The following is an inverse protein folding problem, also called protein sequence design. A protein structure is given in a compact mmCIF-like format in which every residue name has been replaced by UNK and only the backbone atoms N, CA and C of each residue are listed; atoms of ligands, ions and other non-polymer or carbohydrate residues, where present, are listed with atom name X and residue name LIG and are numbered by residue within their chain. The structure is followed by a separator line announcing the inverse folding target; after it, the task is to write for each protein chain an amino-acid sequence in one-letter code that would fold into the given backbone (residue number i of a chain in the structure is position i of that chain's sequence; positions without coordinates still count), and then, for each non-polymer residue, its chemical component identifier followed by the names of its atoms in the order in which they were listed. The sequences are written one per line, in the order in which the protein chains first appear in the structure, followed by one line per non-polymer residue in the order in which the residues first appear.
data_IF_756893388973
#
_entry.id   IF_756893388973
#
_cell.length_a   1.000
_cell.length_b   1.000
_cell.length_c   1.000
_cell.angle_alpha   90.00
_cell.angle_beta   90.00
_cell.angle_gamma   90.00
#
_symmetry.space_group_name_H-M   'P 1'
#
loop_
_entity.id
_entity.type
_entity.pdbx_description
1 polymer ?
#
# COMPACT_ATOMS: atom_id res chain seq x y z
N UNK A 1 -5.02 -12.17 4.86
CA UNK A 1 -6.63 -12.22 5.56
C UNK A 1 -7.50 -13.04 4.68
N UNK A 2 -7.25 -14.15 3.60
CA UNK A 2 -7.82 -15.77 2.94
C UNK A 2 -7.28 -16.99 4.30
N UNK A 3 -5.92 -16.82 4.13
CA UNK A 3 -5.58 -17.72 5.37
C UNK A 3 -5.82 -17.82 6.44
N UNK A 4 -6.52 -16.58 6.97
CA UNK A 4 -7.01 -16.64 8.54
C UNK A 4 -7.95 -17.03 8.67
N UNK A 5 -9.09 -17.01 7.72
CA UNK A 5 -10.54 -17.02 7.55
C UNK A 5 -11.13 -18.22 6.95
N UNK A 6 -10.59 -18.89 6.25
CA UNK A 6 -10.73 -20.56 5.59
C UNK A 6 -12.14 -20.32 4.73
N UNK A 7 -11.92 -19.18 4.19
CA UNK A 7 -12.97 -18.83 3.16
C UNK A 7 -12.74 -19.29 1.69
N UNK A 8 -11.88 -20.27 1.56
CA UNK A 8 -11.52 -21.12 -0.09
C UNK A 8 -12.67 -21.41 -0.75
N UNK A 9 -13.90 -22.21 -0.03
CA UNK A 9 -14.75 -23.13 -0.30
C UNK A 9 -16.32 -22.58 -0.94
N UNK A 10 -16.08 -20.52 0.20
CA UNK A 10 -17.10 -19.96 -0.12
C UNK A 10 -16.91 -19.08 -1.49
N UNK A 11 -15.98 -18.95 -1.93
CA UNK A 11 -15.57 -17.90 -2.99
C UNK A 11 -14.56 -18.20 -4.03
N UNK A 12 -14.65 -19.24 -4.55
CA UNK A 12 -13.67 -20.17 -5.36
C UNK A 12 -13.24 -19.08 -6.32
N UNK A 13 -13.64 -18.30 -7.25
CA UNK A 13 -13.64 -17.50 -7.90
C UNK A 13 -13.33 -15.94 -8.12
N UNK A 14 -12.98 -15.48 -6.84
CA UNK A 14 -12.29 -14.80 -6.77
C UNK A 14 -11.06 -14.48 -7.26
N UNK A 15 -10.84 -13.40 -8.19
CA UNK A 15 -9.60 -13.53 -8.89
C UNK A 15 -9.73 -13.82 -10.05
N UNK A 16 -10.77 -14.63 -10.82
CA UNK A 16 -11.12 -15.09 -12.37
C UNK A 16 -12.16 -14.35 -12.47
N UNK A 17 -11.91 -12.95 -13.35
CA UNK A 17 -12.50 -12.45 -14.15
C UNK A 17 -13.92 -11.74 -13.41
N UNK A 18 -14.35 -10.64 -13.54
CA UNK A 18 -15.28 -9.99 -13.11
C UNK A 18 -16.80 -10.33 -13.24
N UNK A 19 -16.97 -10.74 -11.63
CA UNK A 19 -17.91 -10.98 -11.72
C UNK A 19 -19.23 -10.74 -11.51
N UNK A 20 -18.55 -9.28 -10.94
CA UNK A 20 -19.95 -8.53 -10.76
C UNK A 20 -20.89 -8.09 -11.78
N UNK A 21 -22.34 -8.32 -11.28
CA UNK A 21 -23.16 -7.79 -12.45
C UNK A 21 -22.88 -6.73 -13.60
N UNK A 22 -23.73 -6.68 -14.88
CA UNK A 22 -23.01 -5.74 -15.20
C UNK A 22 -23.75 -3.69 -14.54
N UNK A 23 -24.51 -3.89 -13.68
CA UNK A 23 -25.07 -2.98 -13.03
C UNK A 23 -24.11 -2.15 -12.25
N UNK A 24 -23.59 -3.23 -11.45
CA UNK A 24 -22.56 -2.97 -10.42
C UNK A 24 -21.10 -2.15 -10.92
N UNK A 25 -20.77 -3.50 -12.06
CA UNK A 25 -19.88 -2.83 -13.39
C UNK A 25 -19.73 -1.41 -13.38
N UNK A 26 -21.50 -1.11 -13.85
CA UNK A 26 -21.20 0.07 -14.75
C UNK A 26 -21.33 0.92 -13.43
N UNK A 27 -21.69 0.85 -12.26
CA UNK A 27 -21.80 2.01 -11.02
C UNK A 27 -20.17 1.91 -10.64
N UNK A 28 -19.26 0.76 -10.74
CA UNK A 28 -17.39 0.82 -10.30
C UNK A 28 -16.61 1.50 -11.16
N UNK A 29 -17.20 1.54 -12.45
CA UNK A 29 -16.44 2.36 -13.99
C UNK A 29 -15.73 3.43 -13.90
N UNK A 30 -16.59 4.36 -13.08
CA UNK A 30 -16.40 5.67 -12.47
C UNK A 30 -15.40 5.47 -11.25
N UNK A 31 -15.34 4.97 -10.91
CA UNK A 31 -14.41 4.73 -9.62
C UNK A 31 -13.14 4.67 -10.06
N UNK A 32 -13.02 3.32 -10.94
CA UNK A 32 -11.62 2.17 -10.90
C UNK A 32 -11.30 3.86 -12.10
N UNK A 33 -11.56 3.85 -12.56
CA UNK A 33 -11.33 5.41 -14.10
C UNK A 33 -10.34 6.53 -12.83
N UNK A 34 -11.28 6.66 -12.13
CA UNK A 34 -10.43 7.91 -10.91
C UNK A 34 -8.94 7.30 -10.07
N UNK A 35 -9.47 6.17 -9.82
CA UNK A 35 -8.35 5.55 -9.11
C UNK A 35 -6.81 4.92 -10.02
N UNK A 36 -7.40 4.90 -10.98
CA UNK A 36 -6.62 4.62 -12.57
C UNK A 36 -5.99 5.87 -12.62
N UNK A 37 -6.64 7.15 -12.94
CA UNK A 37 -6.39 8.21 -12.79
C UNK A 37 -5.34 8.96 -11.80
N UNK A 38 -5.73 8.45 -10.74
CA UNK A 38 -4.91 8.97 -9.41
C UNK A 38 -3.39 8.12 -9.98
N UNK A 39 -3.51 7.32 -9.59
CA UNK A 39 -2.25 6.31 -9.69
C UNK A 39 -1.22 5.99 -10.93
N UNK A 40 -2.15 6.66 -11.95
CA UNK A 40 -1.12 6.88 -13.25
C UNK A 40 -0.76 8.12 -12.88
N UNK A 41 -1.04 9.49 -12.26
CA UNK A 41 -0.48 10.59 -11.94
C UNK A 41 0.77 10.65 -11.40
N UNK A 42 0.68 9.18 -10.16
CA UNK A 42 1.67 9.15 -8.96
C UNK A 42 3.49 9.06 -9.69
N UNK A 43 4.60 9.58 -9.30
CA UNK A 43 5.95 8.52 -9.74
C UNK A 43 5.85 7.27 -9.76
N UNK A 44 7.03 6.52 -10.10
CA UNK A 44 7.15 5.37 -9.84
C UNK A 44 8.08 5.09 -9.49
N UNK A 45 9.03 4.63 -8.51
CA UNK A 45 10.12 4.24 -8.28
C UNK A 45 10.46 3.10 -7.82
N UNK A 46 11.68 2.19 -7.89
CA UNK A 46 12.01 1.24 -7.21
C UNK A 46 12.96 1.06 -6.61
N UNK A 47 13.44 0.20 -6.11
CA UNK A 47 14.19 -0.04 -5.28
C UNK A 47 14.82 -1.29 -5.47
N UNK A 48 16.39 -1.34 -5.41
CA UNK A 48 17.05 -2.69 -5.86
C UNK A 48 17.56 -3.63 -4.61
N UNK A 49 16.54 -4.60 -3.98
CA UNK A 49 16.69 -5.64 -3.03
C UNK A 49 16.51 -7.07 -3.02
N UNK A 50 17.80 -7.69 -3.50
CA UNK A 50 17.99 -9.06 -3.83
C UNK A 50 18.45 -9.94 -2.16
N UNK A 51 17.13 -9.98 -1.76
CA UNK A 51 16.99 -10.99 -0.62
C UNK A 51 15.91 -12.11 -0.35
N UNK A 52 16.30 -12.93 -0.22
CA UNK A 52 15.55 -14.24 0.15
C UNK A 52 14.21 -13.77 1.31
N UNK A 53 12.99 -13.91 0.06
CA UNK A 53 11.89 -13.60 1.25
C UNK A 53 11.38 -13.79 2.39
N UNK A 54 11.40 -13.41 3.40
CA UNK A 54 11.32 -13.43 5.09
C UNK A 54 10.70 -12.50 5.75
N UNK A 55 9.84 -12.84 6.45
CA UNK A 55 9.85 -11.39 7.71
C UNK A 55 10.78 -10.65 8.55
N UNK A 56 12.22 -11.29 8.27
CA UNK A 56 13.29 -10.91 8.71
C UNK A 56 14.56 -10.04 7.59
N UNK A 57 13.67 -10.57 6.81
CA UNK A 57 14.35 -9.79 5.05
C UNK A 57 14.63 -8.68 5.38
N UNK A 58 15.83 -7.89 4.16
CA UNK A 58 15.73 -6.18 4.09
C UNK A 58 14.74 -5.45 3.29
N UNK A 59 13.75 -6.50 2.54
CA UNK A 59 12.77 -6.20 1.63
C UNK A 59 11.86 -5.48 2.82
N UNK A 60 11.36 -6.62 3.36
CA UNK A 60 10.45 -6.94 4.66
C UNK A 60 10.89 -5.31 5.80
N UNK A 61 12.04 -5.30 6.09
CA UNK A 61 12.10 -4.34 7.05
C UNK A 61 11.95 -3.16 6.26
N UNK A 62 12.71 -2.96 5.19
CA UNK A 62 12.56 -1.22 4.77
C UNK A 62 10.92 -0.91 4.29
N UNK A 63 9.74 -2.11 4.23
CA UNK A 63 8.70 -1.91 3.62
C UNK A 63 8.12 -1.64 4.97
N UNK A 64 7.74 -2.17 6.06
CA UNK A 64 7.83 -2.10 7.06
C UNK A 64 7.95 -0.52 7.99
N UNK A 65 8.99 0.04 7.47
CA UNK A 65 9.59 1.09 8.18
C UNK A 65 9.18 2.68 7.48
N UNK A 66 9.63 1.88 6.27
CA UNK A 66 8.94 3.28 5.39
C UNK A 66 7.46 3.17 5.21
N UNK A 67 6.66 2.39 5.39
CA UNK A 67 5.18 2.28 5.76
C UNK A 67 4.66 3.15 7.03
N UNK A 68 5.58 3.07 7.96
CA UNK A 68 5.60 3.86 9.46
C UNK A 68 5.80 4.89 9.47
N UNK A 69 6.81 5.39 8.37
CA UNK A 69 7.16 6.73 8.15
C UNK A 69 6.00 8.20 7.79
N UNK A 70 5.66 7.39 6.62
CA UNK A 70 4.77 8.12 5.97
C UNK A 70 3.07 8.03 6.24
N UNK A 71 2.82 7.23 7.29
CA UNK A 71 1.76 6.96 8.14
C UNK A 71 1.29 8.37 8.57
N UNK A 72 0.31 8.55 8.59
CA UNK A 72 -0.30 9.88 9.32
C UNK A 72 -1.28 9.30 10.61
N UNK A 73 -1.54 8.25 10.76
CA UNK A 73 -2.05 7.45 11.57
C UNK A 73 -1.86 7.97 12.88
N UNK A 74 -2.57 8.70 13.80
CA UNK A 74 -2.16 9.05 15.23
C UNK A 74 -0.67 9.68 15.27
N UNK A 75 -0.01 10.54 14.24
CA UNK A 75 1.02 10.85 14.47
C UNK A 75 0.69 12.54 14.01
N UNK A 76 1.70 13.50 13.95
CA UNK A 76 1.56 14.71 13.31
C UNK A 76 1.72 14.21 11.91
N UNK A 77 1.24 14.57 10.55
CA UNK A 77 1.99 14.41 9.39
C UNK A 77 3.16 15.00 8.86
N UNK A 78 3.89 13.93 8.66
CA UNK A 78 4.67 14.66 7.74
C UNK A 78 5.18 15.02 6.65
N UNK A 79 4.10 14.43 5.35
CA UNK A 79 3.44 14.39 4.44
C UNK A 79 2.54 14.18 4.16
N UNK A 80 1.03 15.61 4.49
CA UNK A 80 0.15 15.55 4.48
C UNK A 80 -0.64 15.48 3.26
N UNK A 81 -1.69 13.97 3.05
CA UNK A 81 -2.63 14.24 1.61
C UNK A 81 -3.18 15.04 1.34
N UNK A 82 -2.72 15.41 0.17
CA UNK A 82 -4.57 16.09 -0.49
C UNK A 82 -5.34 15.96 -0.75
N UNK A 83 -6.24 17.26 -0.60
CA UNK A 83 -7.82 17.29 -0.17
C UNK A 83 -8.28 15.73 -1.13
N UNK A 84 -7.73 15.71 -2.48
CA UNK A 84 -8.38 14.57 -3.55
C UNK A 84 -7.60 13.08 -2.96
N UNK A 85 -7.22 13.07 -1.85
CA UNK A 85 -6.88 11.71 -1.60
C UNK A 85 -8.38 10.95 -1.47
N UNK A 86 -8.46 9.87 -2.66
CA UNK A 86 -9.68 8.87 -2.93
C UNK A 86 -9.88 7.90 -1.09
N UNK A 87 -8.64 7.80 -0.90
CA UNK A 87 -8.99 6.90 0.75
C UNK A 87 -9.53 7.09 1.33
N UNK A 88 -10.11 8.91 1.35
CA UNK A 88 -11.15 9.20 2.16
C UNK A 88 -12.62 8.74 2.00
N UNK A 89 -12.96 7.95 1.40
CA UNK A 89 -13.93 7.43 0.94
C UNK A 89 -14.26 6.05 1.16
N UNK A 90 -12.86 5.67 1.69
CA UNK A 90 -12.97 3.93 2.59
C UNK A 90 -13.80 4.00 3.64
N UNK A 91 -14.74 3.02 4.01
CA UNK A 91 -14.81 2.52 5.23
C UNK A 91 -13.69 2.18 6.03
N UNK A 92 -12.74 1.67 5.53
CA UNK A 92 -11.97 1.77 6.74
C UNK A 92 -11.06 2.63 7.23
N UNK A 93 -11.23 3.09 8.37
CA UNK A 93 -10.44 4.18 9.38
C UNK A 93 -9.21 3.79 8.92
N UNK A 94 -8.64 3.08 9.29
CA UNK A 94 -6.64 2.87 8.96
C UNK A 94 -6.24 3.80 7.62
N UNK A 95 -7.27 3.21 6.65
CA UNK A 95 -6.66 3.81 5.08
C UNK A 95 -6.89 5.23 5.24
N UNK A 96 -8.54 5.89 6.17
CA UNK A 96 -8.58 7.45 5.19
C UNK A 96 -7.64 8.09 6.55
N UNK A 97 -7.33 7.58 7.95
CA UNK A 97 -6.52 8.01 8.54
C UNK A 97 -4.69 7.95 8.25
N UNK A 98 -4.44 7.03 7.55
CA UNK A 98 -3.29 6.67 7.10
C UNK A 98 -2.90 7.84 6.45
N UNK A 99 -3.98 7.81 5.16
CA UNK A 99 -2.86 8.29 3.98
C UNK A 99 -2.83 7.58 3.36
N UNK A 100 -2.80 6.49 3.17
CA UNK A 100 -2.20 4.86 2.91
C UNK A 100 -3.48 3.87 2.32
N UNK A 101 -3.46 3.17 0.77
CA UNK A 101 -4.28 2.23 0.91
C UNK A 101 -4.12 1.39 2.01
N UNK A 102 -2.52 0.48 1.90
CA UNK A 102 -1.72 -0.33 3.01
C UNK A 102 -2.77 0.30 4.39
N UNK A 103 -3.00 -0.87 5.30
CA UNK A 103 -3.65 -0.94 6.67
C UNK A 103 -2.31 -1.51 7.09
N UNK A 104 -1.00 -2.52 6.65
CA UNK A 104 -0.27 -2.88 7.55
C UNK A 104 0.65 -1.72 7.90
N UNK A 105 1.44 -2.00 9.11
CA UNK A 105 2.73 -1.05 9.62
C UNK A 105 2.31 0.42 9.94
N UNK A 106 0.73 0.72 9.84
CA UNK A 106 0.76 1.86 9.49
C UNK A 106 0.70 3.10 11.19
N UNK A 107 0.19 1.80 12.10
CA UNK A 107 -0.34 2.40 13.56
C UNK A 107 1.33 1.78 14.58
N UNK A 108 2.39 1.61 13.45
CA UNK A 108 4.15 1.07 14.33
C UNK A 108 4.57 2.57 14.06
N UNK A 109 5.98 2.50 14.87
CA UNK A 109 7.08 3.20 14.76
C UNK A 109 7.90 2.67 14.09
N UNK A 110 8.48 4.07 13.18
CA UNK A 110 9.65 3.36 12.42
C UNK A 110 11.04 3.46 12.70
N UNK A 111 11.80 2.28 12.99
CA UNK A 111 13.34 2.43 13.61
C UNK A 111 13.94 3.46 12.40
N UNK A 112 14.60 4.86 13.18
CA UNK A 112 15.59 5.77 11.94
C UNK A 112 16.56 5.38 11.51
N UNK A 113 17.10 4.20 12.05
CA UNK A 113 17.95 3.90 11.26
C UNK A 113 18.11 2.95 9.96
N UNK A 114 16.80 2.47 9.67
CA UNK A 114 16.33 1.95 8.29
C UNK A 114 16.42 3.23 7.36
N UNK A 115 16.75 4.59 7.13
CA UNK A 115 17.29 5.03 6.22
C UNK A 115 18.74 4.99 5.79
N UNK A 116 19.72 4.82 6.59
CA UNK A 116 20.69 4.89 6.40
C UNK A 116 20.89 3.01 5.17
N UNK A 117 19.74 2.39 5.83
CA UNK A 117 19.77 0.65 5.04
C UNK A 117 19.33 1.24 3.22
N UNK A 118 18.03 2.26 3.73
CA UNK A 118 17.22 2.84 2.43
C UNK A 118 18.17 3.72 1.46
N UNK A 119 19.46 4.15 2.17
CA UNK A 119 20.13 5.07 1.46
C UNK A 119 21.10 4.05 0.71
N UNK A 120 21.96 3.09 1.60
CA UNK A 120 22.53 2.45 1.02
C UNK A 120 22.01 1.25 -0.48
N UNK A 121 20.68 1.19 -0.49
CA UNK A 121 19.85 0.27 -1.25
C UNK A 121 19.57 1.40 -2.99
N UNK A 122 19.27 2.74 -2.33
CA UNK A 122 18.85 3.83 -3.64
C UNK A 122 20.85 3.75 -4.42
N UNK A 123 21.55 3.82 -3.51
CA UNK A 123 22.83 3.86 -4.21
C UNK A 123 23.46 2.70 -5.13
N UNK A 124 23.02 1.59 -4.88
CA UNK A 124 23.12 0.26 -5.49
C UNK A 124 22.08 0.41 -6.84
N UNK A 125 20.92 0.74 -6.61
CA UNK A 125 19.64 1.02 -7.40
C UNK A 125 19.98 2.10 -8.28
N UNK A 126 20.87 2.86 -8.45
CA UNK A 126 21.38 3.82 -9.28
C UNK A 126 22.66 3.46 -10.10
N UNK A 127 23.41 2.57 -9.52
CA UNK A 127 24.24 1.96 -10.00
C UNK A 127 24.08 0.34 -10.95
N UNK A 128 23.08 0.23 -11.30
CA UNK A 128 22.62 -0.73 -12.22
C UNK A 128 21.76 0.06 -13.48
#
# INVERSE_FOLDING_TARGET
MRERDDLHDVYPEWGEGSSAEREIRLKETGLERRVTEYIGDLPFLWLDVDDEPSPESDRAYIERNALALVSNYRTDPIDQRAGDWLGMHSPVPAIRRSGLWNINHVDESYDPVFLDRFEERIAETASV
#
